data_IF_281267734518
#
_entry.id   IF_281267734518
#
_cell.length_a   1.000
_cell.length_b   1.000
_cell.length_c   1.000
_cell.angle_alpha   90.00
_cell.angle_beta   90.00
_cell.angle_gamma   90.00
#
_symmetry.space_group_name_H-M   'P 1'
#
loop_
_entity.id
_entity.type
_entity.pdbx_description
1 polymer ?
#
# COMPACT_ATOMS: atom_id res chain seq x y z
N UNK A 1 -7.33 23.18 -33.00
CA UNK A 1 -8.37 22.34 -33.08
C UNK A 1 -8.40 21.56 -32.09
N UNK A 2 -9.28 21.45 -31.71
CA UNK A 2 -9.79 20.63 -30.62
C UNK A 2 -9.78 18.82 -31.03
N UNK A 3 -9.00 18.43 -29.90
CA UNK A 3 -8.62 17.26 -29.77
C UNK A 3 -10.09 16.52 -29.34
N UNK A 4 -10.64 15.50 -29.57
CA UNK A 4 -11.86 15.15 -29.72
C UNK A 4 -11.61 14.20 -28.88
N UNK A 5 -11.48 13.43 -28.08
CA UNK A 5 -11.39 12.02 -26.98
C UNK A 5 -12.59 11.31 -27.54
N UNK A 6 -12.08 10.29 -28.09
CA UNK A 6 -12.67 9.33 -28.69
C UNK A 6 -12.20 8.08 -27.48
N UNK A 7 -13.08 8.02 -26.43
CA UNK A 7 -13.18 7.04 -25.60
C UNK A 7 -13.78 5.63 -26.08
N UNK A 8 -12.62 4.50 -25.83
CA UNK A 8 -12.77 3.13 -26.47
C UNK A 8 -14.22 2.04 -25.43
N UNK A 9 -15.11 1.93 -26.57
CA UNK A 9 -16.42 1.25 -26.34
C UNK A 9 -15.20 -0.02 -26.35
N UNK A 10 -15.49 -0.61 -24.96
CA UNK A 10 -15.27 -2.01 -24.89
C UNK A 10 -16.64 -2.20 -24.28
N UNK A 11 -17.44 -3.27 -25.37
CA UNK A 11 -18.63 -3.77 -24.51
C UNK A 11 -18.89 -4.10 -23.04
N UNK A 12 -19.41 -2.66 -22.25
CA UNK A 12 -19.24 -2.78 -20.78
C UNK A 12 -20.86 -2.86 -20.87
N UNK A 13 -21.64 -3.22 -19.76
CA UNK A 13 -22.69 -3.24 -19.18
C UNK A 13 -22.78 -1.83 -18.86
N UNK A 14 -23.04 -0.64 -19.49
CA UNK A 14 -23.70 0.96 -19.33
C UNK A 14 -24.48 0.58 -17.84
N UNK A 15 -24.10 1.06 -17.03
CA UNK A 15 -24.90 1.36 -15.97
C UNK A 15 -25.40 2.66 -16.44
N UNK A 16 -26.68 2.76 -16.58
CA UNK A 16 -27.74 3.47 -16.87
C UNK A 16 -28.13 4.44 -15.15
N UNK A 17 -28.19 3.39 -14.57
CA UNK A 17 -28.41 4.02 -12.93
C UNK A 17 -27.70 4.31 -11.92
N UNK A 18 -26.41 4.34 -12.31
CA UNK A 18 -26.09 4.91 -11.20
C UNK A 18 -25.32 3.78 -9.95
N UNK A 19 -25.46 2.54 -10.57
CA UNK A 19 -25.07 1.58 -10.03
C UNK A 19 -23.69 1.26 -10.87
N UNK A 20 -23.03 0.93 -9.23
CA UNK A 20 -21.22 0.88 -9.28
C UNK A 20 -20.92 -0.52 -10.32
N UNK A 21 -19.65 -0.13 -10.89
CA UNK A 21 -19.20 -1.31 -11.65
C UNK A 21 -17.53 -1.03 -11.63
N UNK A 22 -16.92 -2.13 -11.66
CA UNK A 22 -15.58 -1.77 -11.81
C UNK A 22 -14.85 -0.62 -12.76
N UNK A 23 -15.39 -0.06 -13.82
CA UNK A 23 -15.31 0.81 -14.71
C UNK A 23 -15.69 1.83 -14.66
N UNK A 24 -16.92 1.79 -13.69
CA UNK A 24 -17.56 3.12 -13.43
C UNK A 24 -16.57 4.61 -13.46
N UNK A 25 -15.18 4.13 -12.75
CA UNK A 25 -14.42 5.28 -12.66
C UNK A 25 -14.17 6.08 -13.94
N UNK A 26 -14.05 5.00 -15.14
CA UNK A 26 -13.82 5.77 -16.39
C UNK A 26 -14.93 6.91 -17.25
N UNK A 27 -15.99 7.44 -16.18
CA UNK A 27 -17.01 8.22 -16.29
C UNK A 27 -16.31 9.53 -15.69
N UNK A 28 -15.50 9.35 -14.62
CA UNK A 28 -14.70 10.83 -13.97
C UNK A 28 -13.66 11.44 -14.75
N UNK A 29 -13.50 12.33 -14.43
CA UNK A 29 -11.97 12.97 -14.09
C UNK A 29 -11.11 12.26 -13.39
N UNK A 30 -9.80 12.00 -14.38
CA UNK A 30 -8.88 10.78 -13.58
C UNK A 30 -7.69 12.04 -13.44
N UNK A 31 -7.17 12.12 -12.14
CA UNK A 31 -5.40 12.57 -12.27
C UNK A 31 -4.40 11.73 -12.33
N UNK A 32 -3.39 11.61 -12.60
CA UNK A 32 -2.30 11.00 -12.66
C UNK A 32 -2.34 9.67 -13.54
N UNK A 33 -3.02 10.14 -14.78
CA UNK A 33 -3.24 9.18 -15.90
C UNK A 33 -2.10 8.60 -16.37
N UNK A 34 -2.19 7.57 -17.51
CA UNK A 34 -1.08 6.97 -18.08
C UNK A 34 -1.61 7.04 -19.28
N UNK A 35 -1.17 8.13 -20.26
CA UNK A 35 -1.24 7.49 -21.80
C UNK A 35 -0.45 6.47 -22.71
N UNK A 36 -1.12 5.28 -23.18
CA UNK A 36 -0.34 4.63 -23.86
C UNK A 36 -0.42 4.92 -25.15
N UNK A 37 0.70 5.27 -26.19
CA UNK A 37 0.52 5.38 -27.35
C UNK A 37 -0.02 4.12 -28.19
N UNK A 38 0.39 3.00 -27.72
CA UNK A 38 -0.09 1.44 -28.22
C UNK A 38 -1.42 1.05 -27.59
N UNK A 39 -2.82 1.49 -28.25
CA UNK A 39 -4.14 0.98 -27.45
C UNK A 39 -4.36 -0.20 -27.79
N UNK A 40 -3.83 -0.81 -28.70
CA UNK A 40 -4.00 -2.55 -29.66
C UNK A 40 -3.18 -3.36 -28.23
N UNK A 41 -2.32 -3.12 -27.47
CA UNK A 41 -1.12 -3.98 -27.32
C UNK A 41 -1.90 -3.57 -25.26
N UNK A 42 -2.19 -2.06 -25.38
CA UNK A 42 -2.90 -2.16 -23.95
C UNK A 42 -4.37 -2.94 -23.83
N UNK A 43 -4.98 -3.30 -24.84
CA UNK A 43 -6.44 -3.93 -24.73
C UNK A 43 -5.75 -5.80 -24.79
N UNK A 44 -4.74 -5.78 -25.34
CA UNK A 44 -4.58 -7.57 -25.15
C UNK A 44 -3.56 -7.84 -23.76
N UNK A 45 -3.32 -6.65 -23.35
CA UNK A 45 -3.01 -6.40 -21.46
C UNK A 45 -3.69 -6.58 -20.93
N UNK A 46 -5.06 -5.81 -20.75
CA UNK A 46 -5.73 -5.56 -20.30
C UNK A 46 -6.70 -6.98 -20.54
N UNK A 47 -6.97 -8.10 -21.37
CA UNK A 47 -7.41 -8.87 -21.61
C UNK A 47 -7.01 -10.33 -20.70
N UNK A 48 -5.71 -10.44 -20.94
CA UNK A 48 -5.01 -11.20 -20.20
C UNK A 48 -4.97 -10.65 -18.58
N UNK A 49 -4.94 -9.97 -17.90
CA UNK A 49 -4.85 -9.26 -16.72
C UNK A 49 -6.17 -9.59 -16.52
N UNK A 50 -7.48 -9.56 -16.48
CA UNK A 50 -8.78 -10.06 -15.91
C UNK A 50 -8.71 -11.42 -16.09
N UNK A 51 -7.57 -12.35 -16.86
CA UNK A 51 -7.65 -13.87 -16.24
C UNK A 51 -6.64 -14.37 -15.40
N UNK A 52 -5.98 -13.01 -14.68
CA UNK A 52 -5.35 -13.39 -13.96
C UNK A 52 -5.61 -14.16 -12.59
N UNK A 53 -4.64 -15.24 -11.99
CA UNK A 53 -5.72 -15.85 -10.67
C UNK A 53 -5.69 -14.82 -9.29
N UNK A 54 -6.49 -14.30 -8.64
CA UNK A 54 -5.98 -13.80 -7.31
C UNK A 54 -5.15 -13.98 -6.43
N UNK A 55 -4.48 -12.42 -6.39
CA UNK A 55 -3.25 -12.62 -5.74
C UNK A 55 -3.89 -12.81 -3.89
N UNK A 56 -4.85 -12.49 -3.45
CA UNK A 56 -5.53 -12.61 -2.15
C UNK A 56 -6.81 -13.04 -2.19
N UNK A 57 -7.44 -13.61 -1.07
CA UNK A 57 -8.83 -14.32 -1.29
C UNK A 57 -9.72 -12.96 -0.10
N UNK A 58 -10.86 -12.81 -0.71
CA UNK A 58 -12.05 -12.49 0.11
C UNK A 58 -12.14 -12.85 2.21
N UNK A 59 -11.54 -14.05 1.99
CA UNK A 59 -11.21 -14.85 3.61
C UNK A 59 -9.92 -13.76 4.24
N UNK A 60 -8.86 -13.41 3.46
CA UNK A 60 -7.83 -12.70 4.35
C UNK A 60 -8.52 -11.68 3.89
N UNK A 61 -8.95 -11.00 3.01
CA UNK A 61 -9.47 -9.39 2.39
C UNK A 61 -10.47 -9.50 4.29
N UNK A 62 -11.32 -9.65 4.80
CA UNK A 62 -12.21 -10.06 5.58
C UNK A 62 -11.18 -10.02 7.22
N UNK A 63 -10.47 -11.02 7.16
CA UNK A 63 -9.76 -11.24 7.83
C UNK A 63 -9.12 -9.86 8.42
N UNK A 64 -8.33 -9.36 7.51
CA UNK A 64 -7.58 -7.83 7.87
C UNK A 64 -8.09 -6.96 8.33
N UNK A 65 -9.89 -6.91 7.78
CA UNK A 65 -10.58 -5.63 8.23
C UNK A 65 -10.80 -6.06 9.39
N UNK A 66 -11.31 -7.17 9.82
CA UNK A 66 -11.43 -7.27 11.52
C UNK A 66 -9.84 -7.06 12.25
N UNK A 67 -9.00 -6.94 11.90
CA UNK A 67 -7.67 -6.83 12.72
C UNK A 67 -8.00 -5.45 12.26
N UNK A 68 -7.90 -4.44 11.42
CA UNK A 68 -8.00 -3.22 11.33
C UNK A 68 -9.33 -2.49 12.74
N UNK A 69 -10.42 -3.18 12.52
CA UNK A 69 -11.64 -2.90 13.53
C UNK A 69 -10.44 -2.49 14.96
N UNK A 70 -9.70 -4.01 15.15
CA UNK A 70 -9.45 -4.02 16.79
C UNK A 70 -8.43 -2.60 16.83
N UNK A 71 -7.47 -1.98 15.73
CA UNK A 71 -6.91 -0.95 15.58
C UNK A 71 -7.70 0.06 15.65
N UNK A 72 -8.71 0.22 15.33
CA UNK A 72 -9.24 1.54 15.52
C UNK A 72 -10.49 1.25 16.75
N UNK A 73 -10.71 0.52 17.70
CA UNK A 73 -10.56 0.18 18.94
C UNK A 73 -9.63 0.22 19.74
N UNK A 74 -8.53 0.54 19.46
CA UNK A 74 -7.04 1.15 20.05
C UNK A 74 -7.06 -0.57 21.13
N UNK A 75 -7.03 -1.32 20.69
CA UNK A 75 -7.19 -3.02 20.91
C UNK A 75 -5.80 -4.10 20.21
N UNK A 76 -5.57 -2.71 19.24
CA UNK A 76 -4.28 -3.35 18.26
C UNK A 76 -3.55 -1.96 17.63
N UNK A 77 -2.32 -2.15 17.09
CA UNK A 77 -1.59 -1.14 16.59
C UNK A 77 -0.92 -1.66 15.45
N UNK A 78 -1.84 -0.97 14.11
CA UNK A 78 -0.96 -0.95 12.86
C UNK A 78 0.49 -0.33 12.22
N UNK A 79 1.33 -1.49 12.24
CA UNK A 79 2.58 -1.17 11.16
C UNK A 79 2.58 -1.71 9.75
N UNK A 80 2.43 -0.37 9.24
CA UNK A 80 2.77 -0.42 7.52
C UNK A 80 3.92 -0.13 7.46
N UNK A 81 4.55 -1.18 6.73
CA UNK A 81 6.09 -0.66 6.23
C UNK A 81 6.30 -1.27 4.75
N UNK A 82 7.31 -0.71 4.14
CA UNK A 82 8.19 -1.27 2.82
C UNK A 82 8.86 0.14 1.86
N UNK A 83 9.03 -0.40 0.77
CA UNK A 83 9.22 0.21 0.04
C UNK A 83 8.32 1.33 -0.91
N UNK A 84 9.22 2.79 -1.22
CA UNK A 84 8.37 3.61 -1.50
C UNK A 84 7.54 3.57 -2.99
N UNK A 85 8.58 2.59 -3.92
CA UNK A 85 8.82 2.31 -5.33
C UNK A 85 9.11 0.52 -5.04
N UNK A 86 8.54 0.20 -5.69
CA UNK A 86 8.96 -1.79 -5.71
C UNK A 86 9.37 -1.44 -7.69
N UNK A 87 10.68 -2.24 -7.39
CA UNK A 87 11.45 -2.64 -8.81
C UNK A 87 11.13 -3.71 -9.25
N UNK A 88 10.72 -4.49 -10.60
CA UNK A 88 11.06 -5.69 -10.96
C UNK A 88 12.27 -6.00 -9.93
N UNK A 89 13.07 -5.43 -11.05
CA UNK A 89 14.52 -6.54 -10.50
C UNK A 89 15.23 -6.41 -8.87
N UNK A 90 14.14 -5.36 -8.52
CA UNK A 90 14.06 -5.51 -6.82
C UNK A 90 13.27 -6.97 -6.28
N UNK A 91 12.51 -7.29 -7.07
CA UNK A 91 11.67 -8.42 -6.58
C UNK A 91 12.12 -9.36 -6.21
N UNK A 92 13.59 -9.64 -6.07
CA UNK A 92 14.38 -10.49 -5.86
C UNK A 92 14.73 -11.40 -4.13
N UNK A 93 15.01 -12.57 -3.96
CA UNK A 93 15.08 -12.76 -2.51
C UNK A 93 15.35 -12.03 -1.30
N UNK A 94 16.96 -11.73 -1.49
CA UNK A 94 17.38 -10.85 -0.19
C UNK A 94 17.00 -9.35 -0.11
N UNK A 95 16.27 -8.28 -0.95
CA UNK A 95 15.37 -7.27 -0.42
C UNK A 95 14.38 -7.82 0.32
N UNK A 96 13.45 -8.80 -0.06
CA UNK A 96 12.36 -9.16 0.30
C UNK A 96 12.28 -9.41 1.45
N UNK A 97 13.37 -10.79 1.89
CA UNK A 97 13.98 -11.35 3.30
C UNK A 97 13.96 -10.26 4.09
N UNK A 98 14.90 -9.28 3.77
CA UNK A 98 15.42 -7.73 4.32
C UNK A 98 14.34 -7.15 5.16
N UNK A 99 13.24 -6.84 3.70
CA UNK A 99 11.92 -6.02 4.48
C UNK A 99 11.59 -6.80 5.69
N UNK A 100 10.97 -7.93 5.43
CA UNK A 100 10.33 -8.85 6.29
C UNK A 100 10.86 -8.81 7.64
N UNK A 101 12.34 -9.32 7.84
CA UNK A 101 13.14 -8.84 9.01
C UNK A 101 12.68 -8.30 9.69
N UNK A 102 12.87 -6.87 8.71
CA UNK A 102 12.58 -5.64 9.37
C UNK A 102 11.17 -5.07 10.24
N UNK A 103 10.54 -5.44 8.98
CA UNK A 103 9.03 -5.47 10.01
C UNK A 103 8.78 -6.27 11.17
N UNK A 104 9.37 -7.49 10.89
CA UNK A 104 9.02 -8.46 11.78
C UNK A 104 9.26 -7.81 12.91
N UNK A 105 11.07 -7.32 13.37
CA UNK A 105 11.57 -6.85 14.30
C UNK A 105 10.81 -5.98 15.25
N UNK A 106 10.41 -4.83 13.98
CA UNK A 106 9.87 -3.36 14.52
C UNK A 106 8.36 -3.59 15.13
N UNK A 107 7.47 -4.92 14.83
CA UNK A 107 6.58 -5.18 15.17
C UNK A 107 6.79 -5.73 16.83
N UNK A 108 7.64 -6.78 16.38
CA UNK A 108 8.15 -7.41 18.39
C UNK A 108 8.42 -5.96 19.16
N UNK A 109 9.49 -4.88 18.75
CA UNK A 109 9.38 -4.01 19.50
C UNK A 109 8.40 -2.96 19.98
N UNK A 110 7.20 -2.97 19.33
CA UNK A 110 5.88 -2.48 19.47
C UNK A 110 5.54 -2.94 20.18
N UNK A 111 4.86 -4.26 20.14
CA UNK A 111 4.71 -5.32 21.14
C UNK A 111 4.90 -5.27 22.32
N UNK A 112 6.26 -5.10 22.72
CA UNK A 112 6.41 -5.14 23.76
C UNK A 112 6.48 -3.79 24.22
N UNK A 113 6.92 -2.48 23.64
CA UNK A 113 6.15 -1.02 24.21
C UNK A 113 4.88 -0.66 24.51
N UNK A 114 3.91 -1.23 23.58
CA UNK A 114 2.50 -0.84 23.72
C UNK A 114 1.65 -1.62 24.25
N UNK A 115 1.90 -3.10 24.33
CA UNK A 115 1.13 -4.38 25.19
C UNK A 115 0.15 -4.63 24.94
N UNK A 116 0.00 -4.17 23.32
CA UNK A 116 -1.03 -4.65 22.33
C UNK A 116 -0.33 -5.53 21.64
N UNK A 117 -1.81 -6.48 20.20
CA UNK A 117 -0.99 -7.12 19.34
C UNK A 117 -0.57 -6.01 18.28
N UNK A 118 -0.17 -6.44 17.31
CA UNK A 118 0.58 -5.21 16.19
C UNK A 118 0.24 -6.04 14.40
N UNK A 119 -0.89 -5.07 13.75
CA UNK A 119 -1.13 -5.64 12.76
C UNK A 119 -0.05 -5.34 11.50
N UNK A 120 0.33 -6.00 10.25
CA UNK A 120 1.34 -5.77 9.88
C UNK A 120 0.79 -5.88 8.38
N UNK A 121 1.10 -4.90 7.72
CA UNK A 121 0.72 -4.72 6.27
C UNK A 121 2.49 -4.46 6.06
N UNK A 122 3.07 -5.13 4.77
CA UNK A 122 3.53 -4.22 4.13
C UNK A 122 3.36 -4.06 2.70
N UNK A 123 4.35 -2.80 2.25
CA UNK A 123 4.14 -2.22 1.15
C UNK A 123 4.94 -3.06 -0.06
N UNK A 124 4.49 -4.15 -0.63
CA UNK A 124 4.74 -4.91 -1.58
C UNK A 124 3.81 -5.57 -2.24
N UNK A 125 3.99 -6.34 -3.25
CA UNK A 125 3.23 -6.97 -4.26
C UNK A 125 2.27 -6.12 -4.81
N UNK A 126 2.84 -4.85 -5.81
CA UNK A 126 2.11 -4.16 -6.25
C UNK A 126 2.58 -2.61 -6.09
N UNK A 127 3.22 -1.86 -5.26
CA UNK A 127 3.56 -0.85 -5.32
C UNK A 127 5.04 -0.32 -6.13
N UNK A 128 3.98 -1.10 -7.28
CA UNK A 128 4.91 -0.55 -8.61
C UNK A 128 4.93 1.03 -9.38
N UNK A 129 3.86 1.87 -8.78
CA UNK A 129 3.21 3.06 -9.58
C UNK A 129 3.64 4.20 -8.73
N UNK A 130 4.27 5.27 -8.93
CA UNK A 130 4.03 6.85 -7.98
C UNK A 130 3.41 7.38 -8.75
N UNK A 131 3.05 8.73 -8.35
CA UNK A 131 2.61 9.91 -9.08
C UNK A 131 3.65 10.91 -8.89
N UNK A 132 4.07 11.55 -10.00
CA UNK A 132 4.83 12.28 -9.97
C UNK A 132 3.98 14.18 -10.27
N UNK A 133 4.68 14.96 -9.93
CA UNK A 133 4.30 16.30 -9.71
C UNK A 133 3.99 16.63 -11.45
N UNK A 134 5.36 16.51 -12.10
CA UNK A 134 5.09 16.75 -13.66
C UNK A 134 5.10 15.60 -14.85
N UNK A 135 4.37 15.61 -15.56
CA UNK A 135 4.35 14.07 -16.94
C UNK A 135 6.02 13.62 -17.23
N UNK A 136 6.27 15.30 -17.47
CA UNK A 136 7.84 15.27 -18.56
C UNK A 136 9.16 15.54 -17.10
N UNK A 137 10.16 15.16 -17.54
CA UNK A 137 11.57 16.25 -16.43
C UNK A 137 12.47 16.36 -17.69
N UNK A 138 13.49 16.87 -17.18
CA UNK A 138 14.49 17.51 -18.42
C UNK A 138 15.87 16.52 -17.81
N UNK A 139 16.48 15.75 -18.77
CA UNK A 139 17.54 15.17 -18.82
C UNK A 139 18.81 15.43 -20.15
N UNK A 140 19.47 15.61 -19.63
CA UNK A 140 20.74 16.48 -20.31
C UNK A 140 20.43 17.09 -21.67
N UNK A 141 19.17 18.32 -21.27
CA UNK A 141 18.27 19.41 -21.95
C UNK A 141 17.46 18.72 -22.91
N UNK A 142 17.06 17.37 -22.82
CA UNK A 142 15.79 17.28 -23.21
C UNK A 142 14.65 16.40 -22.64
N UNK A 143 13.83 16.84 -23.10
CA UNK A 143 12.19 16.48 -21.95
C UNK A 143 12.03 15.18 -22.65
N UNK A 144 11.67 14.48 -21.93
CA UNK A 144 11.68 13.28 -21.19
C UNK A 144 10.67 12.67 -20.47
N UNK A 145 9.78 11.47 -20.74
CA UNK A 145 8.72 11.62 -19.35
C UNK A 145 9.59 10.87 -17.96
N UNK A 146 8.78 11.49 -17.32
CA UNK A 146 9.25 11.15 -15.98
C UNK A 146 9.24 9.77 -15.39
N UNK A 147 9.43 9.04 -14.58
CA UNK A 147 9.51 7.63 -14.33
C UNK A 147 8.64 7.61 -12.82
N UNK A 148 7.95 6.89 -13.53
CA UNK A 148 6.28 6.64 -12.53
C UNK A 148 6.18 5.16 -11.67
N UNK A 149 7.21 4.66 -12.05
CA UNK A 149 7.58 3.28 -11.43
C UNK A 149 7.48 2.37 -12.57
N UNK A 150 7.88 1.27 -12.14
CA UNK A 150 8.09 -0.03 -13.22
C UNK A 150 7.31 -0.75 -13.91
N UNK A 151 6.25 -0.71 -13.60
CA UNK A 151 3.93 -0.87 -13.68
C UNK A 151 4.02 -0.14 -15.24
N UNK A 152 4.90 1.04 -15.06
CA UNK A 152 4.40 1.96 -16.21
C UNK A 152 5.75 2.03 -17.32
N UNK A 153 7.05 2.58 -16.55
CA UNK A 153 8.22 2.99 -17.37
C UNK A 153 9.37 2.44 -16.71
N UNK A 154 10.17 2.06 -17.50
CA UNK A 154 11.61 1.86 -17.07
C UNK A 154 12.29 3.40 -16.15
N UNK A 155 13.34 3.22 -15.08
CA UNK A 155 14.34 4.20 -14.62
C UNK A 155 15.12 4.66 -15.66
N UNK A 156 15.45 3.59 -16.48
CA UNK A 156 16.57 4.35 -17.76
C UNK A 156 16.01 5.17 -18.44
N UNK A 157 16.90 6.68 -18.93
CA UNK A 157 16.01 7.85 -19.63
C UNK A 157 15.91 7.14 -21.24
N UNK A 158 16.52 6.37 -21.61
CA UNK A 158 15.95 5.09 -22.90
C UNK A 158 14.41 4.55 -22.81
N UNK A 159 14.56 4.46 -21.66
CA UNK A 159 12.67 3.43 -21.54
C UNK A 159 12.14 3.75 -20.35
N UNK A 160 11.80 5.47 -20.97
CA UNK A 160 10.64 6.00 -20.29
C UNK A 160 9.48 5.98 -21.01
N UNK A 161 9.64 5.56 -22.23
CA UNK A 161 7.91 5.49 -23.06
C UNK A 161 6.92 4.57 -21.71
N UNK A 162 5.58 4.89 -21.73
CA UNK A 162 4.82 3.84 -21.23
C UNK A 162 4.34 2.95 -21.94
N UNK A 163 4.97 1.81 -21.43
CA UNK A 163 4.72 0.17 -22.38
C UNK A 163 3.69 -0.54 -21.19
N UNK A 164 2.57 -0.88 -21.94
CA UNK A 164 1.49 -1.72 -21.27
C UNK A 164 2.18 -2.71 -20.93
N UNK A 165 2.68 -3.86 -21.50
CA UNK A 165 2.79 -4.91 -21.28
C UNK A 165 3.91 -4.96 -19.74
N UNK A 166 4.09 -3.73 -19.04
CA UNK A 166 4.84 -3.42 -17.67
C UNK A 166 3.81 -4.09 -17.00
N UNK A 167 2.03 -3.73 -17.15
CA UNK A 167 1.00 -4.08 -16.48
C UNK A 167 1.38 -5.56 -15.93
N UNK A 168 1.52 -6.37 -16.87
CA UNK A 168 1.49 -7.97 -17.04
C UNK A 168 2.92 -8.36 -15.88
N UNK A 169 4.33 -7.68 -16.15
CA UNK A 169 4.69 -7.99 -15.16
C UNK A 169 4.68 -8.25 -13.84
N UNK A 170 4.02 -7.03 -13.78
CA UNK A 170 3.36 -6.46 -12.48
C UNK A 170 2.35 -7.96 -11.85
N UNK A 171 1.80 -8.50 -12.44
CA UNK A 171 0.86 -9.93 -11.68
C UNK A 171 1.21 -11.37 -11.60
N UNK A 172 2.43 -11.71 -11.64
CA UNK A 172 2.53 -13.23 -11.69
C UNK A 172 3.99 -14.37 -11.91
N UNK A 173 4.74 -12.99 -12.31
CA UNK A 173 6.27 -13.86 -12.55
C UNK A 173 6.97 -14.22 -11.28
N UNK A 174 6.83 -12.82 -10.50
CA UNK A 174 8.17 -12.65 -9.28
C UNK A 174 7.13 -13.32 -8.13
N UNK A 175 5.78 -13.00 -8.06
CA UNK A 175 5.28 -13.30 -6.70
C UNK A 175 4.90 -15.34 -5.96
N UNK A 176 4.91 -15.70 -7.12
CA UNK A 176 4.86 -16.88 -7.13
C UNK A 176 5.59 -18.28 -6.20
N UNK A 177 7.08 -17.16 -6.68
CA UNK A 177 8.57 -17.72 -5.98
C UNK A 177 8.69 -17.09 -4.88
N UNK A 178 8.27 -16.29 -4.29
CA UNK A 178 7.87 -15.19 -3.21
C UNK A 178 7.24 -16.11 -2.38
N UNK A 179 6.18 -16.04 -2.29
CA UNK A 179 5.03 -16.70 -1.79
C UNK A 179 5.59 -18.45 -1.42
N UNK A 180 6.24 -18.96 -2.07
CA UNK A 180 6.68 -20.39 -2.47
C UNK A 180 7.91 -20.33 -1.13
N UNK A 181 8.62 -19.12 -1.42
CA UNK A 181 9.76 -18.89 -0.53
C UNK A 181 9.46 -18.37 0.88
N UNK A 182 9.14 -17.37 1.08
CA UNK A 182 7.72 -17.27 2.41
C UNK A 182 7.18 -18.02 3.31
N UNK A 183 7.07 -19.10 2.66
CA UNK A 183 6.57 -20.35 3.26
C UNK A 183 7.91 -21.34 3.41
N UNK A 184 9.06 -21.32 2.86
CA UNK A 184 10.19 -22.16 3.36
C UNK A 184 10.80 -21.39 4.66
N UNK A 185 10.82 -19.89 4.47
CA UNK A 185 11.55 -19.04 5.73
C UNK A 185 10.63 -19.17 6.81
N UNK A 186 9.17 -19.27 6.78
CA UNK A 186 8.04 -19.43 8.19
C UNK A 186 8.36 -20.91 8.98
N UNK A 187 8.55 -22.11 7.77
CA UNK A 187 9.32 -23.28 8.13
C UNK A 187 10.49 -23.42 8.83
N UNK A 188 11.48 -22.48 7.90
CA UNK A 188 12.73 -22.47 8.61
C UNK A 188 12.74 -21.95 10.08
N UNK A 189 12.15 -20.82 10.37
CA UNK A 189 11.48 -19.97 11.63
C UNK A 189 11.18 -21.45 12.95
N UNK A 190 10.65 -22.78 12.19
CA UNK A 190 9.77 -23.19 13.14
C UNK A 190 10.87 -24.45 13.20
N UNK A 191 12.15 -25.09 12.32
CA UNK A 191 12.99 -25.84 12.06
C UNK A 191 13.82 -25.65 13.39
N UNK A 192 14.59 -24.21 13.63
CA UNK A 192 14.95 -23.71 14.55
C UNK A 192 14.78 -23.32 16.05
N UNK A 193 13.56 -24.70 16.75
CA UNK A 193 13.25 -24.46 17.41
C UNK A 193 12.48 -23.67 18.40
N UNK A 194 11.91 -22.49 17.79
CA UNK A 194 10.60 -21.66 18.09
C UNK A 194 9.51 -22.55 18.69
N UNK A 195 9.31 -24.30 18.50
CA UNK A 195 8.38 -25.08 18.82
C UNK A 195 9.04 -25.37 20.77
N UNK A 196 8.70 -24.58 21.74
CA UNK A 196 8.60 -24.90 23.13
C UNK A 196 7.11 -25.29 22.86
N UNK A 197 6.71 -25.92 24.06
CA UNK A 197 5.80 -27.15 24.21
C UNK A 197 4.71 -26.38 24.89
N UNK A 198 5.09 -24.68 25.52
CA UNK A 198 4.24 -23.31 25.97
C UNK A 198 3.72 -22.54 25.16
N UNK A 199 4.36 -22.96 23.61
CA UNK A 199 3.50 -21.52 22.95
C UNK A 199 2.75 -22.43 21.48
N UNK A 200 1.45 -22.25 21.84
CA UNK A 200 0.43 -22.90 20.94
C UNK A 200 -0.50 -21.53 20.18
N UNK A 201 0.38 -20.52 20.56
CA UNK A 201 -0.29 -18.84 20.04
C UNK A 201 0.77 -18.29 19.26
N UNK A 202 1.63 -19.25 18.77
CA UNK A 202 2.95 -18.74 17.97
C UNK A 202 3.33 -19.12 16.51
N UNK A 203 1.82 -19.97 16.27
CA UNK A 203 2.47 -20.90 15.17
C UNK A 203 1.48 -20.17 13.84
N UNK A 204 1.88 -18.81 13.63
CA UNK A 204 1.74 -18.19 12.23
C UNK A 204 1.57 -16.49 12.57
N UNK A 205 2.33 -15.40 11.87
CA UNK A 205 2.09 -14.10 12.20
C UNK A 205 1.62 -14.22 10.84
N UNK A 206 0.30 -12.88 11.14
CA UNK A 206 -0.41 -12.51 10.00
C UNK A 206 0.54 -11.54 8.75
N UNK A 207 0.88 -11.53 8.05
CA UNK A 207 1.21 -10.49 7.25
C UNK A 207 0.22 -10.04 5.73
N UNK A 208 -0.32 -9.00 5.41
CA UNK A 208 -1.09 -8.54 4.34
C UNK A 208 -0.60 -7.43 3.48
N UNK A 209 -0.65 -7.36 2.74
CA UNK A 209 -0.22 -6.68 0.90
C UNK A 209 -1.10 -5.68 0.88
N UNK A 210 0.06 -4.42 0.54
CA UNK A 210 -0.37 -3.45 0.42
C UNK A 210 0.35 -2.40 -0.61
N UNK A 211 -0.71 -1.64 -1.45
CA UNK A 211 -0.36 -0.66 -2.34
C UNK A 211 -1.04 0.82 -2.38
N UNK A 212 -0.38 1.62 -3.34
CA UNK A 212 -1.43 2.53 -4.13
C UNK A 212 -1.99 2.21 -4.78
N UNK A 213 -3.21 2.22 -5.07
CA UNK A 213 -4.46 1.99 -6.22
C UNK A 213 -4.51 2.92 -7.27
N UNK A 214 -2.88 3.52 -7.60
CA UNK A 214 -3.02 4.56 -8.86
C UNK A 214 -3.70 4.01 -10.02
N UNK A 215 -3.01 2.96 -10.54
CA UNK A 215 -3.52 2.55 -12.70
C UNK A 215 -4.85 1.29 -12.14
N UNK A 216 -5.31 2.90 -12.08
CA UNK A 216 -7.11 2.19 -12.45
C UNK A 216 -7.30 1.36 -13.48
N UNK A 217 -6.61 1.40 -14.35
CA UNK A 217 -6.74 0.09 -15.68
C UNK A 217 -6.46 -1.55 -14.88
N UNK A 218 -5.02 -1.37 -14.15
CA UNK A 218 -4.52 -2.66 -13.37
C UNK A 218 -5.79 -3.21 -12.25
N UNK A 219 -6.29 -1.75 -11.63
CA UNK A 219 -6.67 -2.23 -10.57
C UNK A 219 -8.01 -2.67 -10.79
N UNK A 220 -8.82 -2.36 -11.66
CA UNK A 220 -10.69 -2.83 -12.60
C UNK A 220 -9.83 -4.33 -13.18
N UNK A 221 -8.64 -4.07 -13.57
CA UNK A 221 -8.45 -5.70 -13.76
C UNK A 221 -8.34 -6.79 -12.97
N UNK A 222 -7.87 -6.52 -11.41
CA UNK A 222 -7.92 -7.02 -10.40
C UNK A 222 -8.99 -7.28 -9.58
N UNK A 223 -10.07 -6.74 -9.94
CA UNK A 223 -11.01 -6.55 -9.34
C UNK A 223 -12.27 -7.53 -9.76
N UNK A 224 -12.89 -8.61 -8.95
CA UNK A 224 -13.44 -9.46 -9.15
C UNK A 224 -14.59 -9.60 -8.18
N UNK A 225 -16.18 -9.81 -8.73
CA UNK A 225 -16.94 -10.40 -8.36
C UNK A 225 -17.20 -11.52 -7.38
N UNK A 226 -17.11 -11.80 -5.82
CA UNK A 226 -17.35 -12.48 -5.20
C UNK A 226 -17.64 -12.78 -4.05
N UNK A 227 -18.07 -13.78 -3.90
CA UNK A 227 -19.33 -14.09 -2.62
C UNK A 227 -17.98 -13.84 -1.30
N UNK A 228 -19.24 -12.91 -0.21
CA UNK A 228 -18.28 -12.51 0.44
C UNK A 228 -18.58 -13.32 1.79
N UNK A 229 -17.54 -13.68 2.36
CA UNK A 229 -17.51 -15.20 3.32
C UNK A 229 -18.49 -15.19 4.80
N UNK A 230 -18.65 -13.81 4.72
CA UNK A 230 -19.86 -13.53 6.29
C UNK A 230 -20.80 -13.40 5.91
N UNK A 231 -21.38 -12.66 4.84
CA UNK A 231 -22.73 -12.68 4.42
C UNK A 231 -23.54 -13.48 3.29
N UNK A 232 -22.48 -14.09 2.46
CA UNK A 232 -23.10 -14.84 1.69
C UNK A 232 -22.94 -14.15 0.36
N UNK A 233 -23.44 -12.22 0.14
CA UNK A 233 -23.87 -11.74 -0.55
C UNK A 233 -22.25 -11.49 -1.45
N UNK A 234 -22.81 -11.16 -3.25
CA UNK A 234 -21.90 -11.03 -4.11
C UNK A 234 -21.31 -9.30 -3.68
N UNK A 235 -19.94 -8.92 -3.91
CA UNK A 235 -19.64 -8.18 -3.30
C UNK A 235 -18.07 -8.00 -4.29
N UNK A 236 -17.90 -6.62 -4.78
CA UNK A 236 -16.74 -6.58 -5.22
C UNK A 236 -15.21 -6.22 -4.50
N UNK A 237 -14.37 -6.72 -4.83
CA UNK A 237 -12.95 -7.40 -4.18
C UNK A 237 -12.14 -6.72 -5.31
N UNK A 238 -10.89 -5.78 -4.80
CA UNK A 238 -9.72 -6.02 -5.67
C UNK A 238 -8.79 -7.29 -5.15
N UNK A 239 -8.66 -8.13 -5.53
CA UNK A 239 -7.69 -9.04 -5.58
C UNK A 239 -6.46 -9.74 -5.83
N UNK A 240 -5.73 -8.00 -6.31
CA UNK A 240 -4.40 -7.52 -6.04
C UNK A 240 -3.73 -7.65 -4.81
N UNK A 241 -4.54 -6.50 -4.15
CA UNK A 241 -3.70 -6.94 -2.68
C UNK A 241 -4.73 -6.82 -1.59
N UNK A 242 -4.28 -6.91 -0.22
CA UNK A 242 -5.53 -6.83 0.88
C UNK A 242 -6.11 -5.78 0.92
N UNK A 243 -4.93 -4.69 1.36
CA UNK A 243 -5.27 -3.20 1.38
C UNK A 243 -4.73 -2.24 0.14
N UNK A 244 -5.79 -1.25 0.23
CA UNK A 244 -4.88 -0.38 -1.00
C UNK A 244 -5.31 0.99 -0.31
N UNK A 245 -4.31 2.03 -0.92
CA UNK A 245 -4.75 3.51 -0.41
C UNK A 245 -4.75 4.43 -1.47
N UNK A 246 -5.41 5.76 -1.53
CA UNK A 246 -5.11 6.71 -2.42
C UNK A 246 -4.69 7.30 -2.32
N UNK A 247 -3.24 8.13 -2.73
CA UNK A 247 -2.52 9.18 -2.58
C UNK A 247 -3.19 10.47 -2.49
N UNK A 248 -2.61 11.46 -1.72
CA UNK A 248 -2.21 13.05 -1.62
C UNK A 248 -3.14 13.70 -2.57
N UNK A 249 -2.55 13.03 -3.82
CA UNK A 249 -2.55 13.84 -5.48
C UNK A 249 -3.30 13.49 -6.66
N UNK A 250 -4.33 12.16 -5.39
CA UNK A 250 -5.08 11.56 -6.19
C UNK A 250 -6.67 11.11 -5.71
N UNK A 251 -6.62 11.98 -4.23
CA UNK A 251 -7.66 11.59 -3.10
C UNK A 251 -9.27 13.03 -3.98
N UNK A 252 -8.90 13.62 -4.96
CA UNK A 252 -10.29 14.25 -5.29
C UNK A 252 -11.71 13.58 -5.05
N UNK A 253 -12.33 14.46 -4.60
CA UNK A 253 -14.23 13.37 -3.90
C UNK A 253 -14.68 12.77 -5.56
N UNK A 254 -14.75 13.63 -6.08
CA UNK A 254 -15.46 13.26 -7.57
C UNK A 254 -14.89 12.93 -8.71
N UNK A 255 -13.85 12.74 -8.82
CA UNK A 255 -12.60 12.31 -9.37
C UNK A 255 -12.74 10.30 -9.23
N UNK A 256 -11.48 9.65 -10.31
CA UNK A 256 -11.87 8.29 -10.71
C UNK A 256 -11.55 7.57 -9.83
N UNK A 257 -10.66 7.93 -9.13
CA UNK A 257 -10.03 7.32 -7.76
C UNK A 257 -10.82 7.08 -6.83
N UNK A 258 -11.43 7.98 -6.27
CA UNK A 258 -12.43 8.03 -5.52
C UNK A 258 -14.00 7.17 -5.82
N UNK A 259 -14.25 7.01 -6.96
CA UNK A 259 -15.59 6.21 -7.61
C UNK A 259 -14.77 4.78 -7.63
N UNK A 260 -13.72 4.59 -7.84
CA UNK A 260 -13.59 3.54 -7.85
C UNK A 260 -13.56 2.58 -6.33
N UNK A 261 -12.78 3.66 -5.43
CA UNK A 261 -12.49 2.88 -4.20
C UNK A 261 -13.62 2.47 -2.97
N UNK A 262 -14.84 3.42 -3.76
CA UNK A 262 -16.11 3.46 -2.88
C UNK A 262 -16.45 2.39 -2.76
N UNK A 263 -16.84 1.44 -4.33
CA UNK A 263 -17.65 0.23 -4.76
C UNK A 263 -16.41 -1.30 -4.28
N UNK A 264 -15.32 -0.84 -3.64
CA UNK A 264 -14.47 -2.26 -3.62
C UNK A 264 -15.02 -2.53 -2.03
N UNK A 265 -14.52 -4.00 -1.68
CA UNK A 265 -14.91 -4.47 -0.39
C UNK A 265 -13.73 -4.07 0.60
N UNK A 266 -12.43 -3.98 0.14
CA UNK A 266 -11.17 -4.04 0.78
C UNK A 266 -11.30 -2.92 2.06
N UNK A 267 -10.46 -2.79 2.93
CA UNK A 267 -10.01 -2.48 3.70
C UNK A 267 -9.63 -1.03 2.83
N UNK A 268 -9.28 0.27 2.74
CA UNK A 268 -8.64 1.79 2.40
C UNK A 268 -8.13 2.47 2.93
N UNK A 269 -7.23 3.20 2.73
CA UNK A 269 -6.72 3.73 3.26
C UNK A 269 -6.89 5.33 2.41
N UNK A 270 -6.50 6.73 2.59
CA UNK A 270 -6.44 8.09 2.10
C UNK A 270 -5.47 8.70 2.53
N UNK A 271 -4.07 9.29 1.75
CA UNK A 271 -3.47 9.80 2.64
C UNK A 271 -4.25 11.14 2.69
N UNK A 272 -4.11 12.10 4.18
CA UNK A 272 -4.31 13.43 4.43
C UNK A 272 -3.45 14.15 4.53
N UNK A 273 -2.93 14.79 3.49
CA UNK A 273 -1.86 15.95 4.01
C UNK A 273 -2.15 17.31 4.29
N UNK A 274 -1.24 17.99 4.66
CA UNK A 274 -1.55 19.45 5.68
C UNK A 274 -2.33 20.47 4.68
N UNK A 275 -2.68 19.65 3.11
CA UNK A 275 -3.39 20.78 2.46
C UNK A 275 -5.37 20.66 2.85
N UNK A 276 -5.73 19.46 3.62
CA UNK A 276 -6.63 18.89 3.70
C UNK A 276 -7.65 19.66 4.96
N UNK A 277 -8.86 20.00 4.39
CA UNK A 277 -10.03 20.70 5.04
C UNK A 277 -10.79 19.97 6.07
N UNK A 278 -11.38 19.89 7.36
CA UNK A 278 -11.68 18.71 7.72
C UNK A 278 -13.48 18.67 7.47
N UNK A 279 -13.56 19.60 6.68
CA UNK A 279 -14.93 19.19 6.28
C UNK A 279 -14.72 18.53 4.78
N UNK A 280 -13.85 18.80 3.96
CA UNK A 280 -13.57 17.62 3.16
C UNK A 280 -13.29 16.52 3.49
N UNK A 281 -12.93 15.98 4.11
CA UNK A 281 -12.30 14.89 4.73
C UNK A 281 -13.59 14.06 5.07
N UNK A 282 -14.85 15.03 6.42
CA UNK A 282 -15.94 14.41 6.30
C UNK A 282 -16.84 14.09 5.01
N UNK A 283 -16.38 14.57 4.30
CA UNK A 283 -17.37 14.09 3.30
C UNK A 283 -16.71 12.93 2.61
N UNK A 284 -15.36 13.16 2.32
CA UNK A 284 -14.87 11.80 1.61
C UNK A 284 -15.11 10.45 2.69
N UNK A 285 -15.15 10.68 3.97
CA UNK A 285 -15.33 9.35 4.93
C UNK A 285 -17.06 9.24 4.34
N UNK A 286 -17.83 10.02 4.02
CA UNK A 286 -19.28 9.30 3.67
C UNK A 286 -19.37 8.83 2.54
N UNK A 287 -17.94 9.11 1.70
CA UNK A 287 -18.40 8.32 -0.04
C UNK A 287 -17.85 7.15 0.56
N UNK A 288 -16.61 6.74 0.87
CA UNK A 288 -16.06 5.73 0.67
C UNK A 288 -16.00 5.05 2.00
N UNK A 289 -17.16 5.29 3.07
CA UNK A 289 -17.64 4.57 4.16
C UNK A 289 -19.09 4.84 4.77
N UNK A 290 -19.62 4.81 3.67
CA UNK A 290 -21.37 5.34 3.96
C UNK A 290 -21.72 4.50 5.46
N UNK A 291 -21.50 3.62 5.21
CA UNK A 291 -22.00 2.68 6.51
C UNK A 291 -21.54 2.73 7.21
N UNK A 292 -20.08 3.37 7.50
CA UNK A 292 -19.62 3.95 8.83
C UNK A 292 -19.09 2.52 10.04
N UNK A 293 -18.64 1.90 9.08
CA UNK A 293 -17.92 0.33 9.28
C UNK A 293 -16.37 0.68 9.58
N UNK A 294 -16.54 -0.07 10.88
CA UNK A 294 -14.99 0.01 11.58
C UNK A 294 -14.15 -0.61 11.17
N UNK A 295 -12.92 -0.10 10.47
CA UNK A 295 -11.66 -1.12 9.73
C UNK A 295 -11.54 -1.03 8.36
N UNK A 296 -12.67 -0.24 7.81
CA UNK A 296 -12.73 0.70 7.00
C UNK A 296 -11.82 2.34 6.80
N UNK A 297 -11.51 2.46 7.70
CA UNK A 297 -11.54 4.11 8.46
C UNK A 297 -9.90 4.21 8.27
N UNK A 298 -9.52 5.89 8.15
CA UNK A 298 -8.25 6.19 8.30
C UNK A 298 -7.96 6.59 9.56
N UNK A 299 -6.37 6.34 9.47
CA UNK A 299 -5.61 6.54 11.04
C UNK A 299 -5.07 8.16 10.96
N UNK A 300 -4.98 8.35 11.75
CA UNK A 300 -4.87 10.46 12.07
C UNK A 300 -3.83 9.98 12.88
N UNK A 301 -2.84 10.65 12.38
CA UNK A 301 -1.46 11.42 12.40
C UNK A 301 -1.23 12.27 14.05
N UNK A 302 -0.62 11.77 14.80
CA UNK A 302 0.35 12.22 16.33
C UNK A 302 0.25 13.24 16.53
N UNK A 303 -0.37 14.57 15.88
CA UNK A 303 0.02 15.92 16.79
C UNK A 303 -1.13 16.39 17.07
N UNK A 304 -2.24 15.94 16.46
CA UNK A 304 -3.80 16.43 17.10
C UNK A 304 -4.34 15.83 17.97
N UNK A 305 -3.84 14.77 18.39
CA UNK A 305 -4.13 13.49 19.36
C UNK A 305 -4.66 14.03 20.97
N UNK A 306 -3.34 14.42 21.37
CA UNK A 306 -3.44 14.56 22.71
C UNK A 306 -4.36 15.92 22.73
N UNK A 307 -4.87 17.13 22.16
CA UNK A 307 -5.54 18.16 21.95
C UNK A 307 -7.12 17.20 22.27
N UNK A 308 -7.28 16.32 21.26
CA UNK A 308 -8.70 15.67 21.34
C UNK A 308 -8.94 14.19 21.35
N UNK A 309 -8.20 14.29 22.74
CA UNK A 309 -8.67 12.60 23.58
C UNK A 309 -8.45 11.34 22.50
N UNK A 310 -7.84 11.60 21.37
CA UNK A 310 -7.94 10.78 20.20
C UNK A 310 -6.35 9.71 20.59
N UNK A 311 -6.53 8.45 19.77
CA UNK A 311 -4.99 8.19 19.96
C UNK A 311 -3.89 7.30 18.51
N UNK A 312 -2.89 7.40 18.71
CA UNK A 312 -2.11 6.91 18.00
C UNK A 312 -2.37 5.40 18.05
N UNK A 313 -2.60 4.79 16.98
CA UNK A 313 -3.21 3.46 16.44
C UNK A 313 -2.52 2.96 15.47
N UNK A 314 -1.34 3.40 14.82
CA UNK A 314 -0.80 2.75 13.59
C UNK A 314 0.45 3.78 13.02
N UNK A 315 1.13 3.23 12.24
CA UNK A 315 2.37 3.65 11.91
C UNK A 315 2.79 3.26 10.00
N UNK A 316 2.99 4.33 9.21
CA UNK A 316 3.21 4.17 7.52
C UNK A 316 4.37 4.93 7.48
N UNK A 317 5.53 3.74 7.12
CA UNK A 317 6.87 4.06 6.54
C UNK A 317 7.81 3.19 5.22
N UNK A 318 8.25 4.30 4.37
CA UNK A 318 8.65 3.75 3.24
C UNK A 318 10.01 3.42 4.37
N UNK A 319 10.57 2.42 4.04
CA UNK A 319 11.44 1.72 4.75
C UNK A 319 12.07 0.26 3.71
N UNK A 320 13.86 0.05 4.07
CA UNK A 320 14.28 -1.28 3.41
C UNK A 320 15.02 -1.42 4.56
N UNK A 321 15.27 -2.98 4.83
CA UNK A 321 16.20 -3.93 5.84
C UNK A 321 17.91 -3.69 5.03
N UNK A 322 17.72 -2.96 4.01
CA UNK A 322 19.48 -3.12 3.76
C UNK A 322 19.74 -1.74 4.62
N UNK A 323 21.30 -1.80 4.56
CA UNK A 323 21.88 -0.54 4.84
C UNK A 323 21.75 0.64 4.20
N UNK A 324 21.28 1.03 3.41
CA UNK A 324 21.15 2.29 2.86
C UNK A 324 21.29 3.45 3.08
N UNK A 325 21.72 4.53 2.67
CA UNK A 325 22.03 5.80 3.06
C UNK A 325 21.12 7.14 2.41
N UNK A 326 19.60 6.85 2.60
CA UNK A 326 18.95 7.78 2.16
C UNK A 326 18.18 8.46 2.93
N UNK A 327 18.23 8.10 4.15
CA UNK A 327 18.13 9.69 5.36
C UNK A 327 18.81 9.88 6.04
N UNK A 328 18.66 10.99 6.57
CA UNK A 328 20.24 11.42 7.17
C UNK A 328 19.47 11.30 8.91
N UNK A 329 19.94 11.33 9.90
CA UNK A 329 20.32 11.34 11.32
C UNK A 329 20.17 9.63 11.75
N UNK A 330 19.50 9.37 12.83
CA UNK A 330 18.78 8.43 13.38
C UNK A 330 20.21 7.97 14.74
N UNK A 331 20.54 6.90 15.04
CA UNK A 331 21.54 6.70 15.86
C UNK A 331 22.92 6.88 15.35
N UNK A 332 22.87 6.14 13.83
CA UNK A 332 24.21 6.41 13.10
C UNK A 332 24.46 7.61 12.75
N UNK A 333 23.63 8.73 13.13
CA UNK A 333 24.00 10.15 12.26
C UNK A 333 24.49 10.43 11.27
N UNK A 334 24.06 10.08 10.46
CA UNK A 334 23.46 10.32 8.92
C UNK A 334 24.09 11.75 8.57
N UNK A 335 24.90 12.28 8.02
CA UNK A 335 24.90 13.10 7.56
C UNK A 335 24.86 13.54 5.68
N UNK A 336 24.79 14.89 5.58
CA UNK A 336 24.30 14.87 3.86
C UNK A 336 25.69 14.41 2.88
N UNK A 337 27.05 14.15 3.12
CA UNK A 337 28.04 13.29 2.86
C UNK A 337 28.15 12.14 2.63
N UNK A 338 26.90 11.49 3.82
CA UNK A 338 26.99 10.00 3.51
C UNK A 338 25.89 9.19 2.45
N UNK A 339 24.92 10.56 2.06
CA UNK A 339 24.01 9.99 1.23
C UNK A 339 24.59 9.25 0.33
N UNK A 340 25.64 10.05 -0.32
CA UNK A 340 25.94 9.07 -1.41
C UNK A 340 26.55 7.85 -1.67
N UNK A 341 26.98 7.95 -0.40
CA UNK A 341 27.61 6.41 -0.23
C UNK A 341 26.68 5.39 -1.13
N UNK A 342 25.59 5.17 -0.88
CA UNK A 342 24.93 4.04 -0.68
C UNK A 342 22.61 4.21 -0.90
N UNK A 343 22.91 5.50 -1.63
CA UNK A 343 21.58 6.12 -2.01
C UNK A 343 20.75 4.81 -3.35
N UNK A 344 20.26 4.13 -3.18
CA UNK A 344 19.33 3.02 -3.98
C UNK A 344 17.78 3.58 -4.50
N UNK A 345 17.32 3.80 -3.31
CA UNK A 345 15.58 4.80 -4.18
C UNK A 345 15.71 5.20 -5.33
N UNK A 346 14.89 5.53 -6.64
CA UNK A 346 14.67 6.11 -7.52
C UNK A 346 13.38 6.74 -7.08
N UNK A 347 12.97 7.24 -6.14
CA UNK A 347 11.71 7.80 -5.58
C UNK A 347 12.12 8.31 -4.35
N UNK A 348 11.13 8.42 -3.46
CA UNK A 348 11.34 8.94 -1.67
C UNK A 348 12.44 8.46 -1.09
N UNK A 349 13.40 9.34 -0.07
CA UNK A 349 14.59 8.30 0.63
C UNK A 349 13.61 7.34 1.51
N UNK A 350 14.08 5.92 2.19
CA UNK A 350 13.55 5.04 2.79
C UNK A 350 14.57 5.16 3.89
N UNK A 351 14.15 4.70 5.17
CA UNK A 351 14.60 4.45 6.54
C UNK A 351 15.56 3.28 6.17
N UNK A 352 16.84 3.40 6.84
CA UNK A 352 17.26 1.71 6.67
C UNK A 352 17.02 0.82 7.98
N UNK A 353 18.00 -0.11 8.33
CA UNK A 353 17.59 -1.43 9.33
C UNK A 353 17.52 -0.84 10.60
N UNK A 354 18.76 0.55 10.62
CA UNK A 354 18.88 0.87 11.63
C UNK A 354 17.48 1.76 12.09
N UNK A 355 17.94 2.60 11.43
CA UNK A 355 16.79 4.31 11.22
C UNK A 355 15.64 3.66 11.71
N UNK A 356 15.47 2.34 11.33
CA UNK A 356 13.28 1.66 11.33
C UNK A 356 13.83 1.19 12.89
N UNK A 357 14.50 0.46 13.11
CA UNK A 357 14.67 0.04 14.41
C UNK A 357 14.59 0.74 15.70
N UNK A 358 15.47 2.43 15.57
CA UNK A 358 15.57 3.46 16.21
C UNK A 358 13.86 3.73 16.45
N UNK A 359 13.21 4.47 15.00
CA UNK A 359 11.88 4.61 15.64
C UNK A 359 10.84 3.78 16.15
N UNK A 360 10.94 2.58 15.74
CA UNK A 360 10.38 1.27 16.49
C UNK A 360 10.39 1.46 17.74
N UNK A 361 11.53 2.08 18.22
CA UNK A 361 12.34 2.06 20.03
C UNK A 361 11.35 3.22 20.43
N UNK A 362 11.16 4.30 19.34
CA UNK A 362 11.42 5.66 20.25
C UNK A 362 9.71 5.90 20.09
N UNK A 363 8.42 4.62 19.31
CA UNK A 363 7.21 4.77 19.29
C UNK A 363 6.81 3.60 20.29
N UNK A 364 7.89 2.94 21.09
CA UNK A 364 7.61 1.65 21.71
C UNK A 364 7.47 2.64 23.25
N UNK A 365 8.66 3.31 23.45
CA UNK A 365 9.05 4.25 24.65
C UNK A 365 7.75 4.75 24.45
N UNK A 366 7.36 5.70 23.50
CA UNK A 366 5.98 6.17 24.04
C UNK A 366 5.00 5.78 24.07
N UNK A 367 4.64 4.82 23.65
CA UNK A 367 3.53 3.99 23.89
C UNK A 367 3.60 3.54 25.60
N UNK A 368 4.68 3.34 26.07
CA UNK A 368 5.16 2.88 27.24
C UNK A 368 4.57 3.68 28.80
N UNK A 369 4.96 5.32 27.67
CA UNK A 369 5.01 6.40 28.72
C UNK A 369 3.47 6.74 28.82
N UNK A 370 1.98 6.92 27.41
CA UNK A 370 1.18 6.56 27.90
C UNK A 370 0.21 5.67 28.58
N UNK A 371 1.08 4.44 28.68
CA UNK A 371 0.39 3.49 29.34
C UNK A 371 0.34 4.10 30.84
N UNK A 372 1.69 4.18 30.99
CA UNK A 372 2.05 4.26 32.40
C UNK A 372 1.05 5.78 33.19
N UNK A 373 0.94 7.23 32.47
CA UNK A 373 0.18 7.97 32.42
C UNK A 373 -1.19 7.75 32.74
N UNK A 374 -2.24 6.48 32.13
CA UNK A 374 -3.44 6.33 32.10
C UNK A 374 -3.53 5.17 33.23
N UNK A 375 -2.06 4.73 34.15
CA UNK A 375 -2.65 4.65 35.58
C UNK A 375 -3.52 5.12 36.43
N UNK A 376 -4.08 5.14 37.26
CA UNK A 376 -4.26 6.10 38.30
C UNK A 376 -3.25 5.33 39.44
N UNK A 377 -2.77 6.31 40.18
CA UNK A 377 -2.22 6.87 41.09
C UNK A 377 -2.40 5.61 42.35
N UNK A 378 -1.58 4.68 42.82
CA UNK A 378 -2.23 3.77 43.55
C UNK A 378 -2.29 4.03 45.11
#
# INVERSE_FOLDING_TARGET
MSVEQVTIENSNHHASDGTWTPSTWRTKKINQNVTYEDKESLQKVVEKLNHVPPLVTPTEINKLRHQLEQVALNKAFLLQGGDCAELFDYCSQEPIESKLKVLLQMSLVLIWGSRIPVIRIARMCGQYAKPRSNEMEMYEGKEIHSFRGDIINGYEPTDRQPDPDRLLKGTRQEYQTIVDRLTDTLDFMKTIGADSPFTNTLNSIDLFMSHEGLILEYEQCMTRLLKDPETGSQKWYNVGAHFLWVGDRTRQLDEAHIEYFRGIRNPIGVKVGPTMQPEELKKLLNIVNPDKEIGRELSKVIHTHKNNASKLNGVHFELTGEGVTECIGGSMELSQVDLEQNYKTYCDPRLNYEQSLDVAFLIAKYCEKERNESLPAL
#
